data_IF_363883080590
#
_entry.id   IF_363883080590
#
_cell.length_a   1.000
_cell.length_b   1.000
_cell.length_c   1.000
_cell.angle_alpha   90.00
_cell.angle_beta   90.00
_cell.angle_gamma   90.00
#
_symmetry.space_group_name_H-M   'P 1'
#
loop_
_entity.id
_entity.type
_entity.pdbx_description
1 polymer ?
#
# COMPACT_ATOMS: atom_id res chain seq x y z
N UNK A 1 13.14 75.68 11.18
CA UNK A 1 13.08 74.44 11.12
C UNK A 1 13.46 74.20 12.36
N UNK A 2 12.07 72.96 12.52
CA UNK A 2 11.95 71.82 13.05
C UNK A 2 11.33 70.68 12.35
N UNK A 3 11.99 69.45 11.80
CA UNK A 3 11.47 68.24 11.59
C UNK A 3 10.68 67.31 12.93
N UNK A 4 9.33 67.23 12.93
CA UNK A 4 9.40 65.72 14.48
C UNK A 4 8.76 65.07 13.14
N UNK A 5 10.10 64.22 13.77
CA UNK A 5 9.54 62.65 13.22
C UNK A 5 9.03 61.99 14.14
N UNK A 6 7.76 61.75 13.68
CA UNK A 6 6.89 60.42 14.68
C UNK A 6 7.42 59.26 14.69
N UNK A 7 8.29 58.73 14.92
CA UNK A 7 8.58 57.15 14.81
C UNK A 7 7.40 56.59 15.38
N UNK A 8 6.56 55.70 14.42
CA UNK A 8 5.67 54.86 14.60
C UNK A 8 6.72 53.52 14.91
N UNK A 9 6.71 52.93 16.09
CA UNK A 9 7.20 51.43 16.04
C UNK A 9 5.68 50.27 16.21
N UNK A 10 5.91 50.10 14.92
CA UNK A 10 5.20 49.09 14.31
C UNK A 10 6.12 47.98 15.18
N UNK A 11 5.71 47.20 16.14
CA UNK A 11 6.04 46.22 17.12
C UNK A 11 5.32 44.55 16.24
N UNK A 12 6.20 44.16 15.44
CA UNK A 12 5.76 42.84 14.54
C UNK A 12 6.00 41.69 15.74
N UNK A 13 4.89 41.58 16.32
CA UNK A 13 5.15 40.42 16.88
C UNK A 13 4.85 38.97 16.26
N UNK A 14 6.19 38.78 15.60
CA UNK A 14 6.09 37.19 14.76
C UNK A 14 5.78 35.76 16.08
N UNK A 15 5.16 35.85 15.74
CA UNK A 15 4.62 34.59 16.63
C UNK A 15 4.80 33.33 15.99
N UNK A 16 6.03 32.39 16.78
CA UNK A 16 6.66 31.03 16.09
C UNK A 16 5.40 30.14 15.96
N UNK A 17 4.75 30.10 14.91
CA UNK A 17 3.52 29.22 15.03
C UNK A 17 4.83 27.89 14.88
N UNK A 18 4.56 27.24 16.19
CA UNK A 18 5.03 25.68 15.71
C UNK A 18 4.36 24.74 14.55
N UNK A 19 4.85 24.76 13.46
CA UNK A 19 4.15 23.79 12.17
C UNK A 19 3.98 22.22 12.27
N UNK A 20 2.97 21.87 13.50
CA UNK A 20 2.83 20.41 13.87
C UNK A 20 2.56 19.88 12.48
N UNK A 21 3.27 18.77 12.04
CA UNK A 21 3.15 18.07 10.97
C UNK A 21 2.57 17.22 11.28
N UNK A 22 1.24 17.13 10.13
CA UNK A 22 0.16 16.59 10.43
C UNK A 22 1.04 14.67 9.66
N UNK A 23 0.71 13.47 10.58
CA UNK A 23 0.67 12.24 9.51
C UNK A 23 0.35 12.85 8.07
N UNK A 24 1.00 12.11 6.98
CA UNK A 24 0.60 11.91 5.53
C UNK A 24 1.31 10.81 4.86
N UNK A 25 0.28 10.45 4.13
CA UNK A 25 0.87 9.34 3.38
C UNK A 25 0.10 9.16 1.70
N UNK A 26 0.73 9.28 0.99
CA UNK A 26 0.39 8.80 -0.30
C UNK A 26 0.66 7.76 -1.28
N UNK A 27 -0.25 6.88 -1.89
CA UNK A 27 -0.24 6.04 -2.64
C UNK A 27 -0.44 6.30 -3.88
N UNK A 28 0.51 5.94 -4.76
CA UNK A 28 0.78 6.20 -6.41
C UNK A 28 1.11 4.94 -6.86
N UNK A 29 -0.07 4.84 -8.03
CA UNK A 29 -0.03 3.38 -9.04
C UNK A 29 0.85 3.72 -10.64
N UNK A 30 1.67 3.13 -11.19
CA UNK A 30 2.18 2.51 -12.01
C UNK A 30 1.79 1.20 -12.89
N UNK A 31 0.84 1.39 -13.67
CA UNK A 31 0.32 0.29 -14.16
C UNK A 31 0.85 0.45 -15.68
N UNK A 32 2.22 -0.62 -15.92
CA UNK A 32 2.91 -0.99 -16.96
C UNK A 32 2.08 -1.89 -17.93
N UNK A 33 1.24 -2.77 -17.34
CA UNK A 33 0.44 -3.79 -18.24
C UNK A 33 -0.23 -3.24 -19.57
N UNK A 34 -0.57 -1.65 -19.68
CA UNK A 34 -1.41 -1.35 -21.14
C UNK A 34 -2.85 -1.48 -20.93
N UNK A 35 -3.14 -2.12 -19.44
CA UNK A 35 -4.65 -2.36 -19.61
C UNK A 35 -5.29 -2.79 -18.22
N UNK A 36 -6.35 -2.68 -18.10
CA UNK A 36 -6.64 -2.50 -16.56
C UNK A 36 -6.35 -1.10 -15.85
N UNK A 37 -7.28 -1.17 -14.89
CA UNK A 37 -7.82 0.05 -13.67
C UNK A 37 -7.10 -0.30 -12.62
N UNK A 38 -5.87 0.50 -11.81
CA UNK A 38 -5.77 0.14 -10.60
C UNK A 38 -6.69 0.42 -9.61
N UNK A 39 -7.21 -0.32 -8.38
CA UNK A 39 -8.24 0.37 -7.70
C UNK A 39 -7.72 -0.26 -6.03
N UNK A 40 -7.39 1.61 -5.56
CA UNK A 40 -7.79 1.70 -4.13
C UNK A 40 -8.81 1.26 -2.87
N UNK A 41 -8.55 0.40 -2.60
CA UNK A 41 -10.23 0.42 -1.47
C UNK A 41 -9.47 0.10 -0.21
N UNK A 42 -10.64 1.04 0.66
CA UNK A 42 -10.93 0.73 2.25
C UNK A 42 -12.32 0.80 2.75
N UNK A 43 -12.30 0.38 3.75
CA UNK A 43 -13.79 0.28 4.26
C UNK A 43 -14.86 -0.12 3.46
N UNK A 44 -14.71 -0.76 2.47
CA UNK A 44 -15.52 -1.38 1.48
C UNK A 44 -15.94 0.28 0.68
N UNK A 45 -15.25 1.01 0.28
CA UNK A 45 -14.87 1.98 -0.74
C UNK A 45 -13.69 2.00 -1.38
N UNK A 46 -14.01 2.12 -2.62
CA UNK A 46 -12.81 3.01 -3.95
C UNK A 46 -12.82 4.17 -3.81
N UNK A 47 -11.47 4.53 -3.61
CA UNK A 47 -10.67 5.89 -2.79
C UNK A 47 -9.70 6.36 -4.21
N UNK A 48 -9.18 5.39 -4.81
CA UNK A 48 -8.67 5.86 -6.23
C UNK A 48 -8.92 4.69 -7.37
N UNK A 49 -8.94 5.07 -8.49
CA UNK A 49 -9.04 4.45 -9.78
C UNK A 49 -7.34 4.43 -10.75
N UNK A 50 -6.27 4.52 -9.95
CA UNK A 50 -5.18 5.10 -10.57
C UNK A 50 -4.04 6.00 -10.23
N UNK A 51 -4.72 7.32 -9.83
CA UNK A 51 -4.60 8.25 -9.59
C UNK A 51 -3.60 8.92 -8.09
N UNK A 52 -2.98 9.47 -8.10
CA UNK A 52 -2.03 9.51 -6.64
C UNK A 52 -3.22 9.83 -5.40
N UNK A 53 -3.27 8.90 -4.41
CA UNK A 53 -4.19 9.05 -3.07
C UNK A 53 -3.53 9.63 -1.65
N UNK A 54 -3.82 10.24 -1.50
CA UNK A 54 -2.94 11.12 -0.02
C UNK A 54 -3.44 10.86 0.76
N UNK A 55 -3.45 10.08 1.87
CA UNK A 55 -4.21 10.29 2.98
C UNK A 55 -3.50 11.37 4.18
N UNK A 56 -4.51 12.33 5.16
CA UNK A 56 -3.87 13.07 6.21
C UNK A 56 -3.82 12.32 7.08
N UNK A 57 -3.58 11.44 7.47
CA UNK A 57 -3.31 10.80 9.04
C UNK A 57 -2.79 8.61 8.26
N UNK A 58 -2.92 8.07 9.58
CA UNK A 58 -2.87 6.90 9.30
C UNK A 58 -3.73 6.18 8.60
N UNK A 59 -3.27 4.95 7.60
CA UNK A 59 -3.71 4.88 6.42
C UNK A 59 -3.98 2.69 6.54
N UNK A 60 -4.78 2.67 7.16
CA UNK A 60 -4.94 1.01 7.95
C UNK A 60 -5.77 -0.08 6.89
N UNK A 61 -5.29 -0.98 6.91
CA UNK A 61 -6.28 -2.41 6.08
C UNK A 61 -6.91 -1.54 4.88
N UNK A 62 -6.13 -0.99 4.09
CA UNK A 62 -6.14 -0.78 2.64
C UNK A 62 -5.68 -1.97 1.53
N UNK A 63 -6.66 -2.15 0.66
CA UNK A 63 -5.70 -3.13 -0.25
C UNK A 63 -5.80 -2.04 -1.54
N UNK A 64 -4.99 -2.80 -2.67
CA UNK A 64 -4.90 -2.30 -3.67
C UNK A 64 -4.90 -3.66 -5.06
N UNK A 65 -5.15 -3.52 -6.59
CA UNK A 65 -5.38 -4.23 -7.09
C UNK A 65 -5.96 -3.76 -8.45
N UNK A 66 -4.65 -4.45 -9.43
CA UNK A 66 -5.48 -4.06 -11.32
C UNK A 66 -6.26 -4.98 -11.39
N UNK A 67 -8.01 -4.26 -11.99
CA UNK A 67 -8.82 -4.57 -11.95
C UNK A 67 -9.05 -5.06 -13.88
N UNK A 68 -9.08 -6.04 -13.85
CA UNK A 68 -8.94 -6.40 -15.41
C UNK A 68 -9.91 -7.40 -15.92
N UNK A 69 -11.14 -7.20 -15.34
CA UNK A 69 -12.00 -7.90 -15.68
C UNK A 69 -12.76 -9.17 -14.51
N UNK A 70 -12.11 -9.52 -14.39
CA UNK A 70 -12.62 -10.94 -13.25
C UNK A 70 -11.85 -10.92 -11.68
N UNK A 71 -11.75 -9.50 -11.64
CA UNK A 71 -11.23 -9.14 -10.14
C UNK A 71 -12.66 -8.88 -9.31
N UNK A 72 -13.08 -9.40 -8.36
CA UNK A 72 -14.31 -9.13 -7.25
C UNK A 72 -13.63 -7.57 -6.34
N UNK A 73 -14.69 -6.98 -5.98
CA UNK A 73 -14.57 -5.83 -5.15
C UNK A 73 -13.76 -5.86 -4.12
N UNK A 74 -13.31 -6.73 -3.63
CA UNK A 74 -12.00 -6.80 -2.59
C UNK A 74 -10.68 -7.81 -3.22
N UNK A 75 -10.42 -7.26 -5.00
CA UNK A 75 -9.72 -7.86 -5.49
C UNK A 75 -9.68 -9.37 -5.11
N UNK A 76 -10.86 -10.22 -4.80
CA UNK A 76 -11.01 -12.10 -5.27
C UNK A 76 -10.51 -11.82 -7.00
N UNK A 77 -9.97 -13.06 -6.85
CA UNK A 77 -9.05 -13.64 -8.09
C UNK A 77 -8.01 -12.70 -8.74
N UNK A 78 -7.32 -12.13 -7.90
CA UNK A 78 -6.49 -11.08 -8.36
C UNK A 78 -5.53 -11.16 -7.57
N UNK A 79 -4.10 -10.78 -7.61
CA UNK A 79 -3.18 -10.12 -6.87
C UNK A 79 -3.55 -9.37 -6.17
N UNK A 80 -3.25 -9.15 -4.74
CA UNK A 80 -3.64 -8.03 -3.98
C UNK A 80 -2.39 -7.32 -3.27
N UNK A 81 -2.04 -5.84 -3.17
CA UNK A 81 -1.28 -5.47 -2.11
C UNK A 81 -2.15 -5.28 -0.72
N UNK A 82 -1.47 -6.13 0.46
CA UNK A 82 -2.54 -5.07 1.69
C UNK A 82 -1.64 -4.16 2.16
N UNK A 83 -2.09 -2.84 2.60
CA UNK A 83 -1.04 -1.99 3.47
C UNK A 83 -1.99 -1.52 4.51
N UNK A 84 -0.98 -0.80 6.09
CA UNK A 84 -1.06 0.06 6.90
C UNK A 84 -0.16 1.17 6.93
N UNK A 85 -0.17 2.01 6.54
CA UNK A 85 0.85 3.18 6.30
C UNK A 85 -0.03 4.16 7.75
N UNK A 86 1.37 4.14 8.75
CA UNK A 86 1.12 5.05 10.20
C UNK A 86 2.70 4.67 10.46
N UNK A 87 2.61 6.63 10.93
CA UNK A 87 3.76 7.05 11.83
C UNK A 87 4.15 5.89 13.07
N UNK A 88 5.21 4.91 13.49
CA UNK A 88 5.39 4.37 14.32
C UNK A 88 5.22 4.84 15.51
N UNK A 89 4.64 4.41 16.52
CA UNK A 89 4.87 4.64 17.86
C UNK A 89 5.34 4.29 18.86
N UNK A 90 6.29 2.57 18.77
CA UNK A 90 6.83 2.10 19.65
C UNK A 90 7.76 1.50 18.03
N UNK A 91 9.23 0.63 18.39
CA UNK A 91 9.55 0.14 17.29
C UNK A 91 8.50 -1.17 16.99
N UNK A 92 8.32 -1.41 15.53
CA UNK A 92 7.35 -2.60 15.32
C UNK A 92 6.31 -2.07 15.19
N UNK A 93 6.08 -0.62 14.98
CA UNK A 93 4.86 -0.50 14.87
C UNK A 93 4.48 0.63 13.62
N UNK A 94 5.19 0.63 13.28
CA UNK A 94 5.54 1.38 11.64
C UNK A 94 4.65 0.90 10.89
N UNK A 95 4.82 1.92 9.32
CA UNK A 95 3.92 1.02 7.95
C UNK A 95 4.19 -0.22 8.11
N UNK A 96 3.85 -1.35 7.24
CA UNK A 96 3.58 -2.34 6.70
C UNK A 96 2.87 -2.67 5.70
N UNK A 97 3.36 -3.45 4.95
CA UNK A 97 2.66 -3.63 3.68
C UNK A 97 3.19 -5.30 2.87
N UNK A 98 2.30 -5.89 2.40
CA UNK A 98 2.40 -7.44 1.71
C UNK A 98 1.70 -7.39 0.39
N UNK A 99 2.21 -8.53 -0.57
CA UNK A 99 1.29 -9.04 -1.44
C UNK A 99 0.42 -10.16 -0.76
N UNK A 100 -0.82 -10.67 -1.19
CA UNK A 100 -0.99 -11.76 -0.79
C UNK A 100 -2.00 -12.31 -2.45
N UNK A 101 -1.66 -14.03 -1.81
CA UNK A 101 -2.38 -14.43 -2.71
C UNK A 101 -2.98 -15.87 -2.14
N UNK A 102 -3.11 -15.18 -1.01
CA UNK A 102 -4.19 -16.29 -0.07
C UNK A 102 -5.85 -16.47 -0.48
N UNK A 103 -6.05 -17.35 -0.96
CA UNK A 103 -7.73 -18.02 -1.25
C UNK A 103 -8.44 -17.28 -0.33
N UNK A 104 -9.59 -16.07 -1.13
CA UNK A 104 -10.13 -16.02 -2.85
C UNK A 104 -8.92 -15.66 -3.84
N UNK A 105 -7.55 -14.94 -2.91
CA UNK A 105 -6.60 -13.96 -3.77
C UNK A 105 -6.04 -14.72 -4.76
N UNK A 106 -6.02 -14.77 -5.94
CA UNK A 106 -4.90 -15.19 -7.03
C UNK A 106 -4.14 -14.58 -8.04
N UNK A 107 -3.44 -15.01 -8.09
CA UNK A 107 -2.10 -14.08 -9.38
C UNK A 107 -2.62 -14.19 -11.17
N UNK A 108 -2.83 -12.86 -11.06
CA UNK A 108 -3.26 -12.43 -12.66
C UNK A 108 -2.66 -11.97 -13.40
N UNK A 109 -2.03 -10.43 -12.48
CA UNK A 109 -0.48 -9.98 -13.22
C UNK A 109 0.38 -9.88 -12.15
N UNK A 110 1.38 -9.52 -12.95
CA UNK A 110 2.83 -8.89 -11.97
C UNK A 110 2.50 -7.92 -11.20
N UNK A 111 2.86 -7.61 -9.69
CA UNK A 111 2.60 -6.90 -8.78
C UNK A 111 3.26 -6.85 -7.98
N UNK A 112 3.73 -5.80 -7.98
CA UNK A 112 5.32 -5.09 -7.06
C UNK A 112 4.77 -3.56 -6.03
N UNK A 113 5.25 -3.53 -5.14
CA UNK A 113 5.28 -2.37 -4.24
C UNK A 113 6.67 -1.84 -3.83
N UNK A 114 7.02 -0.54 -3.74
CA UNK A 114 7.64 -0.08 -2.66
C UNK A 114 7.70 0.81 -1.82
N UNK A 115 7.96 1.24 -0.82
CA UNK A 115 8.51 2.28 -0.31
C UNK A 115 9.05 3.61 -1.24
N UNK A 116 8.53 4.65 -0.92
CA UNK A 116 9.68 5.96 -1.18
C UNK A 116 9.49 7.43 -0.26
N UNK A 117 9.97 8.36 -0.17
CA UNK A 117 10.51 9.83 0.38
C UNK A 117 11.57 8.70 1.66
N UNK A 118 11.12 8.42 2.96
CA UNK A 118 11.07 7.20 3.52
C UNK A 118 11.24 5.89 3.10
N UNK A 119 12.24 5.14 3.61
CA UNK A 119 12.27 3.53 3.34
C UNK A 119 12.39 3.20 1.68
N UNK A 120 12.92 4.41 1.23
CA UNK A 120 12.55 4.08 -0.11
C UNK A 120 14.17 2.94 -1.09
N UNK A 121 12.88 2.39 -1.76
CA UNK A 121 13.42 0.91 -2.35
C UNK A 121 12.99 -0.52 -1.90
N UNK A 122 12.65 -0.21 -0.33
CA UNK A 122 12.23 -0.98 0.19
C UNK A 122 10.74 -1.60 0.25
N UNK A 123 10.35 -3.15 -0.14
CA UNK A 123 9.41 -3.19 -1.01
C UNK A 123 9.33 -4.93 -1.22
N UNK A 124 8.28 -5.24 -2.30
CA UNK A 124 8.44 -6.98 -3.04
C UNK A 124 8.20 -6.61 -4.59
N UNK A 125 8.19 -7.81 -4.65
CA UNK A 125 7.71 -7.86 -5.96
C UNK A 125 7.60 -9.68 -6.55
N UNK A 126 6.51 -9.52 -7.06
CA UNK A 126 5.60 -10.73 -7.47
C UNK A 126 5.62 -11.20 -8.74
N UNK A 127 5.89 -11.90 -9.48
CA UNK A 127 5.90 -11.73 -10.76
C UNK A 127 5.73 -13.19 -11.08
N UNK A 128 4.87 -14.04 -10.35
CA UNK A 128 4.12 -14.94 -10.94
C UNK A 128 2.96 -15.80 -9.82
N UNK A 129 2.42 -16.44 -9.45
CA UNK A 129 1.68 -16.86 -8.92
C UNK A 129 2.12 -17.86 -8.52
N UNK A 130 3.77 -18.44 -7.96
CA UNK A 130 4.33 -19.26 -6.94
C UNK A 130 5.73 -18.29 -6.88
N UNK A 131 5.39 -17.06 -6.63
CA UNK A 131 6.84 -16.33 -6.02
C UNK A 131 6.77 -16.24 -4.32
N UNK A 132 8.04 -16.14 -4.13
CA UNK A 132 8.40 -16.49 -2.89
C UNK A 132 8.20 -14.92 -1.76
N UNK A 133 7.67 -14.03 -2.16
CA UNK A 133 7.21 -12.65 -1.36
C UNK A 133 5.72 -11.99 -1.23
N UNK A 134 5.09 -13.23 -1.50
CA UNK A 134 3.77 -12.91 -0.83
C UNK A 134 3.16 -13.80 -0.35
N UNK A 135 2.18 -13.51 0.58
CA UNK A 135 1.52 -14.68 1.51
C UNK A 135 0.56 -15.58 0.40
N UNK A 136 0.94 -17.30 1.08
CA UNK A 136 0.59 -17.99 0.32
C UNK A 136 -1.02 -18.34 1.64
N UNK A 137 -0.60 -18.16 3.06
CA UNK A 137 -0.91 -18.50 4.33
C UNK A 137 -0.93 -17.67 5.43
N UNK A 138 -1.80 -17.67 5.74
CA UNK A 138 -2.01 -16.48 6.88
C UNK A 138 -0.56 -16.65 7.82
N UNK A 139 0.37 -17.95 7.60
CA UNK A 139 1.28 -17.31 8.43
C UNK A 139 2.49 -17.03 8.28
N UNK A 140 2.62 -16.70 6.43
CA UNK A 140 3.62 -16.46 5.68
C UNK A 140 4.13 -14.88 5.98
N UNK A 141 4.31 -14.87 7.79
CA UNK A 141 4.57 -13.13 7.97
C UNK A 141 6.36 -12.72 7.57
N UNK A 142 6.96 -13.86 7.13
CA UNK A 142 8.28 -13.59 6.71
C UNK A 142 8.24 -12.45 5.22
N UNK A 143 7.31 -12.19 4.55
CA UNK A 143 7.06 -11.14 3.30
C UNK A 143 6.19 -10.38 3.28
N UNK A 144 6.41 -10.28 4.50
CA UNK A 144 5.72 -8.50 4.85
C UNK A 144 6.82 -7.31 5.00
N UNK A 145 6.82 -6.68 4.52
CA UNK A 145 8.00 -5.49 4.24
C UNK A 145 7.42 -4.08 5.23
N UNK A 146 8.30 -4.09 6.31
CA UNK A 146 8.10 -2.95 7.61
C UNK A 146 8.59 -1.99 6.90
N UNK A 147 8.65 -0.79 7.16
CA UNK A 147 9.00 0.35 7.29
C UNK A 147 8.78 0.97 8.68
N UNK A 148 9.74 1.69 9.86
CA UNK A 148 9.71 2.46 10.90
C UNK A 148 9.87 3.67 11.15
N UNK A 149 9.58 4.38 9.38
CA UNK A 149 9.73 5.81 9.83
C UNK A 149 8.51 6.37 9.45
N UNK A 150 8.50 7.62 9.49
CA UNK A 150 7.36 8.55 9.69
C UNK A 150 7.14 9.08 8.16
N UNK A 151 6.45 9.59 7.85
CA UNK A 151 5.19 10.07 6.47
C UNK A 151 5.73 9.11 5.26
N UNK A 152 5.41 7.72 5.30
CA UNK A 152 6.13 6.75 4.17
C UNK A 152 5.13 7.07 3.01
N UNK A 153 5.53 6.71 1.93
CA UNK A 153 4.46 6.67 0.55
C UNK A 153 4.74 5.31 0.06
N UNK A 154 3.60 4.85 -0.70
CA UNK A 154 3.82 3.63 -1.16
C UNK A 154 3.61 3.65 -2.62
N UNK A 155 4.51 3.36 -3.93
CA UNK A 155 4.54 3.12 -5.21
C UNK A 155 3.85 1.70 -5.34
N UNK A 156 3.06 1.53 -6.15
CA UNK A 156 2.18 0.47 -6.33
C UNK A 156 2.48 0.37 -8.07
N UNK A 157 3.03 -0.96 -8.65
CA UNK A 157 3.52 -1.11 -9.95
C UNK A 157 2.94 -2.20 -10.48
N UNK A 158 2.15 -2.40 -11.34
CA UNK A 158 1.75 -3.56 -12.32
C UNK A 158 2.55 -3.76 -13.67
N UNK A 159 2.65 -4.83 -13.62
CA UNK A 159 3.70 -5.54 -14.56
C UNK A 159 5.23 -4.62 -15.06
N UNK A 160 5.39 -4.78 -13.88
CA UNK A 160 6.85 -4.30 -13.67
C UNK A 160 7.39 -4.40 -12.22
N UNK A 161 8.68 -4.23 -11.62
CA UNK A 161 9.35 -3.66 -11.03
C UNK A 161 8.83 -2.38 -9.76
N UNK A 162 8.80 -1.87 -8.93
CA UNK A 162 8.31 -0.66 -8.23
C UNK A 162 9.68 -0.14 -7.57
N UNK A 163 10.73 -1.31 -7.17
CA UNK A 163 11.67 -1.24 -6.88
C UNK A 163 12.84 -0.41 -7.50
N UNK A 164 12.50 -0.44 -8.74
CA UNK A 164 13.67 0.22 -9.40
C UNK A 164 12.51 1.27 -10.36
N UNK A 165 12.01 1.57 -10.33
CA UNK A 165 11.13 2.38 -10.78
C UNK A 165 11.43 3.79 -10.88
N UNK A 166 11.24 4.68 -11.59
CA UNK A 166 11.89 6.08 -11.62
C UNK A 166 10.69 6.86 -11.11
N UNK A 167 9.81 6.33 -10.93
CA UNK A 167 8.75 7.27 -10.05
C UNK A 167 8.86 7.07 -8.46
N UNK A 168 9.53 6.41 -8.19
CA UNK A 168 10.37 6.72 -6.74
C UNK A 168 11.17 7.98 -6.63
N UNK A 169 12.02 8.45 -7.39
CA UNK A 169 12.79 9.39 -7.64
C UNK A 169 12.39 10.68 -7.62
N UNK A 170 10.56 11.03 -7.77
CA UNK A 170 9.81 12.43 -8.03
C UNK A 170 9.84 13.15 -6.56
N UNK A 171 11.22 13.56 -6.93
CA UNK A 171 12.08 14.77 -5.58
C UNK A 171 10.47 15.46 -5.43
N UNK A 172 10.46 15.57 -4.14
CA UNK A 172 9.93 16.57 -3.52
C UNK A 172 10.78 17.81 -3.12
N UNK A 173 11.06 17.96 -4.17
CA UNK A 173 11.86 19.39 -5.03
C UNK A 173 10.44 19.88 -5.06
N UNK A 174 9.44 20.60 -4.63
CA UNK A 174 10.24 22.07 -3.68
C UNK A 174 10.31 22.46 -5.56
N UNK A 175 9.53 22.74 -5.91
CA UNK A 175 9.04 24.15 -7.31
C UNK A 175 9.29 25.59 -5.96
N UNK A 176 10.27 25.48 -5.70
CA UNK A 176 10.69 27.23 -5.83
C UNK A 176 10.91 27.48 -6.84
N UNK A 177 9.59 27.90 -7.37
CA UNK A 177 9.73 28.87 -8.53
C UNK A 177 10.78 30.10 -8.42
N UNK A 178 11.58 29.95 -8.91
CA UNK A 178 12.64 30.87 -9.50
C UNK A 178 12.28 31.81 -10.79
N UNK A 179 11.50 32.63 -10.29
CA UNK A 179 11.00 33.26 -11.91
C UNK A 179 12.18 33.78 -12.61
N UNK A 180 12.96 32.73 -13.35
CA UNK A 180 13.87 33.51 -14.35
C UNK A 180 13.00 34.71 -15.16
N UNK A 181 12.85 35.54 -15.27
CA UNK A 181 12.23 36.65 -15.99
C UNK A 181 13.14 36.71 -17.17
N UNK A 182 12.25 36.53 -18.94
CA UNK A 182 12.94 36.01 -19.75
C UNK A 182 13.26 37.70 -20.18
N UNK A 183 13.92 37.99 -20.12
CA UNK A 183 14.42 39.23 -21.18
C UNK A 183 14.35 38.81 -22.72
N UNK A 184 13.06 39.96 -22.87
CA UNK A 184 12.35 39.99 -24.47
C UNK A 184 13.81 40.74 -25.13
N UNK A 185 13.87 40.08 -26.17
CA UNK A 185 14.47 40.91 -27.49
C UNK A 185 13.56 40.54 -29.17
N UNK A 186 12.80 41.56 -28.94
CA UNK A 186 12.11 42.16 -30.05
C UNK A 186 12.60 41.85 -31.38
N UNK A 187 12.43 41.00 -32.12
CA UNK A 187 12.55 40.89 -33.83
C UNK A 187 11.21 40.33 -34.44
N UNK A 188 10.61 41.92 -35.21
CA UNK A 188 9.41 42.11 -36.25
C UNK A 188 9.78 41.56 -37.82
N UNK A 189 8.65 41.18 -38.14
CA UNK A 189 8.64 41.16 -39.36
C UNK A 189 8.26 39.33 -40.00
N UNK A 190 7.17 39.28 -40.67
CA UNK A 190 6.45 39.65 -41.55
C UNK A 190 5.23 38.48 -42.12
N UNK A 191 4.11 39.19 -42.90
CA UNK A 191 2.77 38.24 -43.11
C UNK A 191 3.15 37.69 -44.40
N UNK A 192 2.43 36.50 -44.15
CA UNK A 192 1.13 36.24 -45.24
C UNK A 192 -0.21 35.21 -44.99
N UNK A 193 -0.99 35.92 -45.09
CA UNK A 193 -2.08 35.80 -45.99
C UNK A 193 -2.24 34.90 -46.57
N UNK A 194 -3.13 33.96 -46.21
CA UNK A 194 -3.84 32.93 -47.33
C UNK A 194 -5.64 32.89 -46.60
N UNK A 195 -6.14 32.72 -47.71
CA UNK A 195 -7.67 33.12 -47.89
C UNK A 195 -8.18 31.93 -48.08
N UNK A 196 -9.27 30.95 -47.96
CA UNK A 196 -10.58 30.77 -48.65
C UNK A 196 -11.38 29.16 -48.09
N UNK A 197 -12.29 29.48 -47.71
CA UNK A 197 -13.60 28.92 -47.97
C UNK A 197 -13.98 27.23 -47.87
N UNK A 198 -14.73 27.28 -47.43
CA UNK A 198 -16.06 26.14 -47.34
C UNK A 198 -16.74 25.27 -46.17
N UNK A 199 -17.68 25.47 -45.88
CA UNK A 199 -19.06 25.48 -45.72
C UNK A 199 -19.17 23.86 -46.37
N UNK A 200 -19.80 23.08 -45.75
CA UNK A 200 -20.13 21.94 -45.87
C UNK A 200 -21.15 21.51 -44.54
N UNK A 201 -22.65 21.79 -44.71
CA UNK A 201 -24.00 21.41 -43.30
C UNK A 201 -24.54 20.32 -43.76
N UNK A 202 -24.64 19.19 -43.23
CA UNK A 202 -25.44 18.25 -43.07
C UNK A 202 -25.88 17.54 -42.31
N UNK A 203 -27.19 18.17 -41.84
CA UNK A 203 -27.49 17.54 -40.92
C UNK A 203 -28.45 16.10 -41.20
N UNK A 204 -28.29 15.07 -39.77
CA UNK A 204 -29.49 14.04 -40.25
C UNK A 204 -29.59 13.62 -38.11
N UNK A 205 -30.91 13.59 -38.03
CA UNK A 205 -31.95 13.37 -37.22
C UNK A 205 -32.26 12.23 -37.56
N UNK A 206 -32.32 11.36 -36.11
CA UNK A 206 -33.12 10.00 -36.04
C UNK A 206 -32.99 9.78 -34.54
N UNK A 207 -34.54 10.19 -34.20
CA UNK A 207 -34.71 9.40 -32.96
C UNK A 207 -35.37 7.84 -32.74
N UNK A 208 -35.08 6.96 -32.12
CA UNK A 208 -35.87 5.85 -31.67
C UNK A 208 -35.94 5.56 -30.26
N UNK A 209 -37.23 5.16 -30.21
CA UNK A 209 -38.09 5.14 -28.60
C UNK A 209 -37.89 4.04 -29.19
N UNK A 210 -37.44 2.67 -28.08
CA UNK A 210 -38.40 1.86 -27.67
C UNK A 210 -38.71 1.51 -26.28
N UNK A 211 -39.59 1.52 -25.97
CA UNK A 211 -39.96 1.36 -24.23
C UNK A 211 -39.65 -0.03 -24.26
N UNK A 212 -39.62 -0.91 -23.64
CA UNK A 212 -39.92 -2.17 -22.59
C UNK A 212 -39.92 -2.11 -21.55
N UNK A 213 -40.95 -1.78 -20.54
CA UNK A 213 -41.05 -2.14 -19.38
C UNK A 213 -40.74 -3.62 -18.85
N UNK A 214 -40.28 -3.82 -17.96
CA UNK A 214 -40.41 -5.04 -16.90
C UNK A 214 -40.37 -5.01 -15.49
N UNK A 215 -41.82 -4.94 -15.16
CA UNK A 215 -41.90 -4.85 -13.66
C UNK A 215 -41.40 -6.49 -13.25
N UNK A 216 -40.42 -6.08 -12.45
CA UNK A 216 -40.52 -7.46 -11.47
C UNK A 216 -40.80 -7.00 -9.89
N UNK A 217 -41.69 -7.98 -9.53
CA UNK A 217 -42.33 -7.69 -8.36
C UNK A 217 -41.61 -7.54 -7.42
N UNK A 218 -41.66 -6.90 -5.93
CA UNK A 218 -41.68 -6.74 -4.56
C UNK A 218 -42.09 -8.16 -4.12
N UNK A 219 -41.00 -9.35 -3.45
CA UNK A 219 -41.93 -10.33 -2.67
C UNK A 219 -41.21 -9.28 -1.68
N UNK A 220 -41.68 -8.52 -0.65
CA UNK A 220 -41.92 -8.55 1.05
C UNK A 220 -42.06 -9.87 1.29
N UNK A 221 -41.17 -10.43 2.24
CA UNK A 221 -41.03 -11.74 3.13
C UNK A 221 -40.69 -10.98 4.45
N UNK A 222 -41.85 -10.99 5.27
CA UNK A 222 -41.85 -10.58 6.52
C UNK A 222 -41.62 -11.99 7.49
N UNK A 223 -40.23 -12.38 7.76
CA UNK A 223 -39.59 -12.93 8.71
C UNK A 223 -39.71 -12.61 10.38
N UNK A 224 -40.81 -12.68 11.16
CA UNK A 224 -40.79 -12.25 12.43
C UNK A 224 -41.00 -13.87 13.23
N UNK A 225 -39.68 -13.79 13.84
CA UNK A 225 -39.80 -14.55 14.67
C UNK A 225 -38.32 -14.54 16.09
N UNK A 226 -38.59 -13.88 16.69
CA UNK A 226 -37.99 -13.64 18.23
C UNK A 226 -36.73 -14.85 18.48
N UNK A 227 -35.95 -13.94 19.30
CA UNK A 227 -34.92 -14.68 20.13
C UNK A 227 -35.11 -15.55 21.22
N UNK A 228 -34.44 -16.77 21.04
CA UNK A 228 -34.26 -17.78 21.79
C UNK A 228 -32.94 -17.33 22.32
N UNK A 229 -32.92 -17.62 24.12
CA UNK A 229 -31.99 -16.88 24.70
C UNK A 229 -31.43 -18.55 25.03
N UNK A 230 -30.59 -19.11 24.86
CA UNK A 230 -29.69 -20.15 25.35
C UNK A 230 -28.41 -20.26 25.95
N UNK A 231 -28.97 -20.53 27.40
CA UNK A 231 -27.60 -20.38 28.52
C UNK A 231 -26.88 -20.64 28.43
N UNK A 232 -25.48 -20.35 28.96
CA UNK A 232 -24.35 -20.96 29.38
C UNK A 232 -24.74 -22.27 29.90
N UNK A 233 -23.79 -23.24 29.90
CA UNK A 233 -23.19 -24.49 30.93
C UNK A 233 -21.95 -23.87 31.10
N UNK A 234 -21.44 -23.55 32.35
CA UNK A 234 -20.37 -23.63 33.31
C UNK A 234 -20.38 -24.76 33.33
N UNK A 235 -18.65 -25.38 33.77
CA UNK A 235 -18.27 -26.22 34.60
C UNK A 235 -17.58 -27.38 34.05
N UNK A 236 -16.32 -27.78 34.26
CA UNK A 236 -15.50 -28.79 34.71
C UNK A 236 -15.19 -30.44 33.80
N UNK A 237 -14.62 -30.38 33.52
CA UNK A 237 -13.88 -31.30 33.73
C UNK A 237 -11.89 -31.69 33.28
N UNK A 238 -11.06 -31.74 34.30
CA UNK A 238 -9.71 -32.06 33.87
C UNK A 238 -9.79 -33.92 33.20
N UNK A 239 -8.85 -34.18 32.31
CA UNK A 239 -8.43 -35.63 32.12
C UNK A 239 -6.84 -35.37 31.66
N UNK A 240 -5.98 -35.75 32.79
CA UNK A 240 -4.98 -36.03 32.39
C UNK A 240 -4.74 -37.42 31.55
N UNK A 241 -4.04 -37.94 30.42
CA UNK A 241 -3.95 -39.12 29.97
C UNK A 241 -2.37 -39.24 29.40
N UNK A 242 -1.58 -39.35 30.42
CA UNK A 242 -0.51 -40.09 30.02
C UNK A 242 -0.32 -41.98 29.48
N UNK A 243 -0.02 -42.11 28.63
CA UNK A 243 0.95 -43.39 27.99
C UNK A 243 1.47 -43.28 26.42
N UNK A 244 3.24 -43.52 26.43
CA UNK A 244 3.29 -44.51 27.15
C UNK A 244 3.75 -45.74 25.95
N UNK A 245 4.54 -45.69 24.84
CA UNK A 245 5.09 -47.07 24.54
C UNK A 245 4.69 -48.11 23.52
N UNK A 246 5.74 -48.64 22.30
CA UNK A 246 5.75 -49.44 21.68
C UNK A 246 5.32 -49.33 19.94
N UNK A 247 6.79 -49.13 19.80
CA UNK A 247 7.53 -50.19 19.20
C UNK A 247 6.56 -51.29 17.56
N UNK A 248 7.42 -50.65 16.59
CA UNK A 248 7.54 -51.88 15.40
C UNK A 248 8.32 -51.21 14.01
N UNK A 249 9.67 -51.45 13.72
CA UNK A 249 10.17 -51.25 12.89
C UNK A 249 9.76 -52.59 11.94
N UNK A 250 10.33 -52.28 10.50
CA UNK A 250 11.31 -52.83 9.34
C UNK A 250 11.72 -51.94 8.52
N UNK A 251 13.42 -51.64 8.83
CA UNK A 251 14.30 -52.85 7.91
C UNK A 251 14.55 -52.81 6.82
N UNK A 252 14.53 -52.27 5.72
CA UNK A 252 15.89 -52.51 4.55
C UNK A 252 16.81 -51.01 4.20
N UNK A 253 17.54 -51.24 4.63
CA UNK A 253 19.35 -51.89 3.99
C UNK A 253 19.47 -50.81 2.41
N UNK A 254 20.30 -50.73 2.42
CA UNK A 254 21.72 -50.37 2.76
C UNK A 254 22.84 -49.57 1.50
N UNK A 255 22.85 -48.50 1.73
CA UNK A 255 23.67 -47.89 0.32
C UNK A 255 24.96 -46.65 0.65
N UNK A 256 25.92 -47.44 0.68
CA UNK A 256 27.29 -46.73 1.26
C UNK A 256 27.69 -45.96 0.54
N UNK A 257 28.07 -44.86 1.43
CA UNK A 257 29.87 -44.26 1.24
C UNK A 257 29.76 -43.05 -0.06
N UNK A 258 29.79 -41.77 0.10
CA UNK A 258 31.01 -41.41 0.39
C UNK A 258 30.97 -39.76 1.27
N UNK A 259 32.37 -40.31 2.07
CA UNK A 259 32.90 -39.04 2.84
C UNK A 259 33.46 -38.07 1.74
N UNK A 260 33.28 -36.47 1.88
CA UNK A 260 34.27 -35.78 1.76
C UNK A 260 34.33 -33.96 2.69
N UNK A 261 34.35 -34.32 3.94
CA UNK A 261 34.28 -33.53 5.32
C UNK A 261 35.78 -32.14 4.81
N UNK A 262 34.87 -31.24 4.75
CA UNK A 262 36.02 -29.82 5.13
C UNK A 262 35.51 -28.80 5.09
N UNK A 263 34.39 -28.22 6.42
CA UNK A 263 35.53 -27.35 7.71
C UNK A 263 35.29 -26.22 6.60
N UNK A 264 33.91 -25.47 7.67
CA UNK A 264 33.93 -24.10 7.89
C UNK A 264 32.59 -24.03 8.76
N UNK A 265 33.04 -24.63 9.93
CA UNK A 265 32.43 -24.02 11.30
C UNK A 265 32.76 -22.81 11.76
N UNK A 266 32.44 -21.75 11.93
CA UNK A 266 33.30 -20.80 12.93
C UNK A 266 32.84 -19.83 12.29
N UNK A 267 32.01 -19.18 12.40
CA UNK A 267 30.75 -17.52 12.65
C UNK A 267 29.53 -17.20 12.65
N UNK A 268 28.67 -18.39 13.21
CA UNK A 268 27.33 -17.09 13.44
C UNK A 268 26.90 -17.99 14.67
N UNK A 269 27.42 -17.66 15.97
CA UNK A 269 26.64 -17.67 16.96
C UNK A 269 26.89 -17.10 18.49
N UNK A 270 27.01 -15.48 17.69
CA UNK A 270 27.36 -14.54 18.90
C UNK A 270 26.52 -13.05 18.65
N UNK A 271 25.32 -13.72 17.62
CA UNK A 271 24.53 -12.27 18.07
C UNK A 271 23.19 -12.09 19.00
N UNK A 272 22.70 -13.59 18.94
CA UNK A 272 21.28 -13.53 19.60
C UNK A 272 21.31 -13.64 21.25
N UNK A 273 22.48 -13.12 21.76
CA UNK A 273 22.42 -13.11 23.16
C UNK A 273 23.12 -11.84 24.05
N UNK A 274 22.27 -10.45 23.35
CA UNK A 274 23.15 -9.39 23.19
C UNK A 274 21.92 -8.21 23.84
N UNK A 275 20.58 -9.19 23.46
CA UNK A 275 18.97 -8.26 23.47
C UNK A 275 18.48 -8.38 24.41
N UNK A 276 18.98 -9.41 25.65
CA UNK A 276 18.01 -9.67 26.22
C UNK A 276 18.45 -9.17 27.94
N UNK A 277 19.48 -8.15 27.70
CA UNK A 277 19.97 -7.92 29.07
C UNK A 277 19.86 -5.58 29.49
N UNK A 278 19.41 -5.64 28.31
CA UNK A 278 19.55 -3.68 28.06
C UNK A 278 17.78 -3.31 28.79
N UNK A 279 17.07 -4.34 29.35
CA UNK A 279 15.61 -4.04 30.05
C UNK A 279 15.31 -3.93 31.79
N UNK A 280 16.63 -4.35 31.93
CA UNK A 280 16.60 -4.63 33.76
C UNK A 280 16.88 -3.53 34.24
N UNK A 281 17.34 -2.11 33.73
CA UNK A 281 17.75 -1.02 34.84
C UNK A 281 17.37 0.29 34.64
N UNK A 282 15.85 0.16 34.29
CA UNK A 282 15.34 1.88 34.18
C UNK A 282 14.59 1.46 35.31
N UNK A 283 14.11 0.95 36.52
CA UNK A 283 13.27 1.01 37.58
C UNK A 283 14.06 1.35 39.11
N UNK A 284 14.73 2.80 39.04
CA UNK A 284 14.85 3.27 40.45
C UNK A 284 15.62 4.71 40.12
N UNK A 285 14.95 5.65 40.51
CA UNK A 285 15.32 6.68 41.66
C UNK A 285 14.05 8.05 41.41
N UNK A 286 13.81 8.36 42.65
CA UNK A 286 13.02 9.58 42.77
C UNK A 286 13.67 11.22 42.47
#
# INVERSE_FOLDING_TARGET
MQLSFVVSVVAVLAGASSLVRAEQHTIRFENKCGKGTPQLIQGGKVLSTGEDFTSNGAFAAGIAYLQTGECGFNGENCAIVEMTLVNPTSPGAGSSTDISLISPHAFNVETSFSYFGSCTGQGATCSSGSCKTAFFQPNDNQVQVQCENNDVNLLITFCGDATTSSALTDKSSGSSSQVSIPVVSSHSSSAAVHTSSAVHTSAAAHPTTIAAASTHAASSVVVSSSPSLVAEPSATSAATVASSAATSRPSCKAGSRRRRSMESSGKLRRHHARNAEAAAHRGASF
#
